data_IF_612864358908
#
_entry.id   IF_612864358908
#
_cell.length_a   1.000
_cell.length_b   1.000
_cell.length_c   1.000
_cell.angle_alpha   90.00
_cell.angle_beta   90.00
_cell.angle_gamma   90.00
#
_symmetry.space_group_name_H-M   'P 1'
#
loop_
_entity.id
_entity.type
_entity.pdbx_description
1 polymer ?
#
# COMPACT_ATOMS: atom_id res chain seq x y z
N UNK A 1 1.33 -36.68 5.52
CA UNK A 1 1.70 -34.87 5.68
C UNK A 1 0.28 -34.23 4.76
N UNK A 2 -0.56 -33.94 6.12
CA UNK A 2 -2.23 -33.27 5.89
C UNK A 2 -1.63 -32.01 5.21
N UNK A 3 -2.79 -32.02 3.96
CA UNK A 3 -2.74 -31.14 3.10
C UNK A 3 -3.06 -29.58 3.80
N UNK A 4 -2.53 -28.90 4.36
CA UNK A 4 -3.44 -27.11 4.22
C UNK A 4 -4.28 -27.02 4.06
N UNK A 5 -5.46 -26.94 4.59
CA UNK A 5 -6.65 -27.08 3.53
C UNK A 5 -6.68 -25.55 2.76
N UNK A 6 -6.72 -25.49 2.32
CA UNK A 6 -7.18 -24.09 0.71
C UNK A 6 -8.29 -23.82 0.79
N UNK A 7 -9.23 -23.45 1.74
CA UNK A 7 -10.71 -22.98 1.38
C UNK A 7 -10.66 -22.17 0.50
N UNK A 8 -11.43 -22.06 -0.47
CA UNK A 8 -12.21 -21.41 -2.26
C UNK A 8 -13.57 -20.87 -1.19
N UNK A 9 -13.97 -19.53 -0.95
CA UNK A 9 -14.82 -18.83 -0.85
C UNK A 9 -15.14 -18.44 -2.30
N UNK A 10 -16.71 -19.33 -3.13
CA UNK A 10 -17.72 -18.17 -4.04
C UNK A 10 -17.93 -17.43 -3.25
N UNK A 11 -18.49 -15.93 -3.27
CA UNK A 11 -19.56 -15.33 -3.17
C UNK A 11 -20.09 -15.10 -4.45
N UNK A 12 -21.11 -16.10 -4.33
CA UNK A 12 -21.99 -15.59 -5.69
C UNK A 12 -22.78 -14.17 -5.53
N UNK A 13 -22.63 -13.28 -6.52
CA UNK A 13 -23.57 -12.28 -6.89
C UNK A 13 -23.03 -11.71 -8.47
N UNK A 14 -23.58 -12.28 -9.30
CA UNK A 14 -23.73 -11.84 -10.62
C UNK A 14 -22.64 -10.50 -11.28
N UNK A 15 -22.15 -11.28 -12.53
CA UNK A 15 -21.40 -11.28 -13.32
C UNK A 15 -20.08 -10.22 -13.07
N UNK A 16 -18.63 -10.81 -13.12
CA UNK A 16 -17.54 -10.80 -12.75
C UNK A 16 -16.79 -11.24 -11.65
N UNK A 17 -17.23 -12.22 -11.15
CA UNK A 17 -16.00 -13.10 -9.85
C UNK A 17 -14.71 -12.81 -10.09
N UNK A 18 -13.99 -12.49 -9.88
CA UNK A 18 -12.61 -13.13 -9.77
C UNK A 18 -12.23 -13.70 -8.63
N UNK A 19 -11.25 -15.31 -9.18
CA UNK A 19 -11.27 -16.15 -8.25
C UNK A 19 -9.94 -15.78 -7.73
N UNK A 20 -10.38 -15.43 -6.05
CA UNK A 20 -9.78 -15.59 -5.34
C UNK A 20 -9.29 -16.93 -4.38
N UNK A 21 -7.93 -17.12 -3.95
CA UNK A 21 -7.42 -18.10 -3.19
C UNK A 21 -6.90 -16.86 -1.80
N UNK A 22 -7.39 -17.60 -0.88
CA UNK A 22 -6.83 -17.11 0.92
C UNK A 22 -5.78 -18.43 1.15
N UNK A 23 -4.60 -17.66 1.32
CA UNK A 23 -3.66 -18.69 1.93
C UNK A 23 -2.67 -17.64 3.01
N UNK A 24 -1.26 -18.30 3.50
CA UNK A 24 -0.44 -17.80 4.00
C UNK A 24 0.79 -17.78 3.25
N UNK A 25 1.36 -16.98 3.13
CA UNK A 25 2.90 -17.10 2.07
C UNK A 25 3.67 -17.78 2.73
N UNK A 26 4.98 -18.37 2.31
CA UNK A 26 6.26 -19.10 3.25
C UNK A 26 6.39 -18.61 4.50
N UNK A 27 6.73 -17.38 4.82
CA UNK A 27 6.86 -16.35 5.86
C UNK A 27 5.54 -16.32 7.27
N UNK A 28 4.61 -16.64 6.83
CA UNK A 28 3.08 -17.06 7.20
C UNK A 28 2.16 -15.70 7.44
N UNK A 29 2.51 -14.79 6.47
CA UNK A 29 1.74 -13.63 6.11
C UNK A 29 0.09 -14.07 5.42
N UNK A 30 -0.72 -13.58 6.15
CA UNK A 30 -1.96 -13.52 5.72
C UNK A 30 -2.29 -12.87 4.15
N UNK A 31 -2.49 -14.03 3.14
CA UNK A 31 -2.52 -12.68 1.95
C UNK A 31 -4.23 -13.72 0.48
N UNK A 32 -4.13 -12.74 -0.28
CA UNK A 32 -5.37 -13.23 -0.95
C UNK A 32 -4.75 -13.35 -2.57
N UNK A 33 -4.68 -14.34 -3.13
CA UNK A 33 -3.86 -14.26 -4.53
C UNK A 33 -5.56 -14.22 -5.63
N UNK A 34 -4.99 -13.25 -6.25
CA UNK A 34 -6.91 -12.94 -7.74
C UNK A 34 -5.86 -13.48 -8.92
N UNK A 35 -6.53 -14.05 -9.47
CA UNK A 35 -6.38 -14.61 -10.95
C UNK A 35 -5.84 -15.81 -11.11
N UNK A 36 -6.10 -16.60 -12.41
CA UNK A 36 -5.10 -17.33 -12.87
C UNK A 36 -3.34 -17.45 -12.62
N UNK A 37 -2.87 -18.62 -13.17
CA UNK A 37 -1.53 -18.14 -12.63
C UNK A 37 -0.68 -17.69 -13.94
N UNK A 38 -0.18 -16.82 -13.58
CA UNK A 38 0.57 -15.74 -14.23
C UNK A 38 2.15 -15.30 -14.45
N UNK A 39 3.16 -14.65 -14.85
CA UNK A 39 4.18 -14.23 -14.87
C UNK A 39 4.36 -12.87 -14.36
N UNK A 40 2.60 -12.36 -14.21
CA UNK A 40 3.04 -11.10 -13.89
C UNK A 40 2.01 -10.97 -12.52
N UNK A 41 2.78 -10.39 -11.76
CA UNK A 41 1.98 -9.73 -10.71
C UNK A 41 1.99 -8.42 -10.03
N UNK A 42 0.40 -8.08 -9.49
CA UNK A 42 0.60 -6.89 -8.76
C UNK A 42 0.52 -7.11 -7.80
N UNK A 43 1.73 -6.66 -6.98
CA UNK A 43 1.61 -6.46 -5.34
C UNK A 43 0.71 -5.34 -4.94
N UNK A 44 -0.59 -5.88 -4.18
CA UNK A 44 -1.84 -4.73 -3.50
C UNK A 44 -1.32 -4.78 -2.10
N UNK A 45 -0.98 -3.48 -1.57
CA UNK A 45 -1.01 -2.72 -0.06
C UNK A 45 -1.90 -1.64 0.18
N UNK A 46 -2.55 -2.41 0.81
CA UNK A 46 -3.60 -1.42 1.99
C UNK A 46 -3.22 -0.09 2.66
N UNK A 47 -3.81 0.24 3.07
CA UNK A 47 -4.10 1.56 4.03
C UNK A 47 -4.40 1.50 5.93
N UNK A 48 -3.53 2.34 6.24
CA UNK A 48 -4.11 1.99 8.03
C UNK A 48 -6.05 1.78 7.69
N UNK A 49 -6.05 0.90 9.02
CA UNK A 49 -7.25 0.26 8.56
C UNK A 49 -7.88 -0.68 7.48
N UNK A 50 -6.82 -0.97 6.52
CA UNK A 50 -7.03 -1.88 5.37
C UNK A 50 -7.29 -3.54 5.38
N UNK A 51 -7.60 -4.42 4.42
CA UNK A 51 -6.88 -5.57 4.56
C UNK A 51 -7.10 -6.02 3.05
N UNK A 52 -6.20 -7.40 3.12
CA UNK A 52 -5.69 -7.93 1.71
C UNK A 52 -7.23 -8.09 0.89
N UNK A 53 -8.52 -7.96 0.95
CA UNK A 53 -9.57 -8.24 0.55
C UNK A 53 -10.07 -6.75 -0.37
N UNK A 54 -9.35 -5.30 0.12
CA UNK A 54 -9.44 -4.46 -1.02
C UNK A 54 -9.05 -4.06 -2.28
N UNK A 55 -8.06 -4.94 -2.47
CA UNK A 55 -7.72 -5.19 -3.58
C UNK A 55 -8.59 -6.05 -4.84
N UNK A 56 -9.61 -6.34 -4.00
CA UNK A 56 -10.42 -7.26 -4.86
C UNK A 56 -11.29 -6.15 -6.20
N UNK A 57 -11.41 -4.93 -6.06
CA UNK A 57 -11.92 -4.01 -7.08
C UNK A 57 -10.83 -3.37 -7.94
N UNK A 58 -9.90 -3.77 -7.85
CA UNK A 58 -8.63 -3.63 -8.81
C UNK A 58 -8.45 -4.95 -9.44
N UNK A 59 -8.22 -5.95 -8.44
CA UNK A 59 -8.11 -7.54 -9.55
C UNK A 59 -9.60 -7.34 -10.37
N UNK A 60 -10.64 -6.90 -10.25
CA UNK A 60 -11.69 -7.67 -11.38
C UNK A 60 -10.85 -6.33 -12.78
N UNK A 61 -9.97 -5.49 -12.49
CA UNK A 61 -8.93 -4.72 -13.50
C UNK A 61 -7.96 -5.26 -13.96
N UNK A 62 -7.31 -5.55 -13.32
CA UNK A 62 -5.97 -6.11 -13.72
C UNK A 62 -6.07 -7.68 -13.97
N UNK A 63 -6.61 -8.62 -13.98
CA UNK A 63 -6.76 -10.13 -13.70
C UNK A 63 -7.06 -10.04 -15.65
N UNK A 64 -8.50 -9.46 -15.95
CA UNK A 64 -8.88 -9.72 -17.08
C UNK A 64 -7.48 -9.21 -18.22
N UNK A 65 -6.49 -8.41 -17.98
CA UNK A 65 -5.06 -8.03 -18.55
C UNK A 65 -3.97 -9.00 -18.18
N UNK A 66 -4.54 -10.32 -17.90
CA UNK A 66 -3.47 -11.21 -17.62
C UNK A 66 -2.10 -11.13 -16.41
N UNK A 67 -2.54 -10.47 -15.59
CA UNK A 67 -2.07 -9.92 -14.17
C UNK A 67 -2.55 -11.06 -13.10
N UNK A 68 -1.90 -11.75 -12.02
CA UNK A 68 -2.29 -12.24 -10.79
C UNK A 68 -2.21 -11.15 -9.88
N UNK A 69 -3.21 -10.86 -8.99
CA UNK A 69 -3.32 -10.01 -7.47
C UNK A 69 -3.20 -10.24 -6.48
N UNK A 70 -1.59 -9.98 -6.39
CA UNK A 70 -1.22 -11.08 -4.78
C UNK A 70 -2.00 -9.70 -3.45
N UNK A 71 -2.32 -9.50 -2.89
CA UNK A 71 -2.80 -8.55 -1.78
C UNK A 71 -2.15 -8.99 0.25
N UNK A 72 -1.74 -8.75 0.93
CA UNK A 72 -1.72 -9.03 1.83
C UNK A 72 -2.20 -8.32 3.14
N UNK A 73 -2.32 -8.79 4.44
CA UNK A 73 -2.42 -8.31 5.90
C UNK A 73 -1.44 -7.73 6.00
N UNK A 74 -1.19 -6.33 6.11
CA UNK A 74 0.15 -5.88 6.61
C UNK A 74 -0.10 -6.08 8.46
N UNK A 75 1.14 -5.61 9.13
CA UNK A 75 1.25 -6.11 10.70
C UNK A 75 -0.16 -5.28 11.40
N UNK A 76 -0.89 -6.30 12.55
CA UNK A 76 -1.97 -5.47 13.25
C UNK A 76 -2.97 -5.27 12.22
N UNK A 77 -3.13 -5.56 11.26
CA UNK A 77 -4.78 -5.32 10.45
C UNK A 77 -4.89 -6.75 9.55
N UNK A 78 -6.43 -6.62 9.18
CA UNK A 78 -6.87 -8.38 8.88
C UNK A 78 -7.12 -9.12 9.52
N UNK A 79 -6.33 -10.71 9.28
CA UNK A 79 -6.06 -11.68 9.97
C UNK A 79 -5.10 -11.73 11.64
N UNK A 80 -4.41 -10.43 11.10
CA UNK A 80 -3.44 -9.92 12.29
C UNK A 80 -3.82 -8.98 13.08
N UNK A 81 -4.82 -8.72 12.85
CA UNK A 81 -5.64 -7.81 14.00
C UNK A 81 -5.43 -9.09 15.46
N UNK A 82 -4.92 -7.50 16.50
CA UNK A 82 -4.86 -8.19 17.78
C UNK A 82 -3.98 -9.01 17.94
N UNK A 83 -2.83 -9.41 16.65
CA UNK A 83 -1.88 -10.01 17.11
C UNK A 83 -0.51 -9.15 17.00
N UNK A 84 0.00 -8.60 17.83
CA UNK A 84 1.26 -7.97 18.19
C UNK A 84 2.63 -8.88 18.05
N UNK A 85 3.10 -10.13 17.47
CA UNK A 85 4.28 -10.41 17.16
C UNK A 85 5.17 -9.83 16.17
N UNK A 86 4.19 -8.83 15.18
CA UNK A 86 4.83 -7.85 14.48
C UNK A 86 3.71 -6.67 14.70
N UNK A 87 4.79 -5.76 15.03
CA UNK A 87 4.10 -3.84 14.82
C UNK A 87 3.77 -3.52 13.41
N UNK A 88 2.77 -2.71 13.69
CA UNK A 88 2.62 -1.74 12.39
C UNK A 88 3.48 -0.74 12.53
N UNK A 89 4.09 -0.93 12.07
CA UNK A 89 5.79 0.01 12.17
C UNK A 89 6.59 -0.19 10.48
N UNK A 90 7.54 0.68 10.33
CA UNK A 90 8.48 -0.04 9.58
C UNK A 90 9.49 -1.24 9.26
N UNK A 91 9.80 -1.05 10.70
CA UNK A 91 10.78 -2.53 10.71
C UNK A 91 10.65 -3.44 10.66
N UNK A 92 8.97 -4.13 10.89
CA UNK A 92 7.81 -5.10 10.41
C UNK A 92 7.68 -5.14 8.93
N UNK A 93 7.19 -4.07 8.95
CA UNK A 93 6.68 -3.93 7.57
C UNK A 93 7.07 -3.78 6.20
N UNK A 94 8.20 -3.41 6.14
CA UNK A 94 9.10 -3.18 4.88
C UNK A 94 9.91 -4.42 4.98
N UNK A 95 10.38 -5.10 5.48
CA UNK A 95 11.23 -6.33 5.53
C UNK A 95 10.38 -7.45 5.06
N UNK A 96 9.08 -7.65 5.38
CA UNK A 96 7.96 -8.28 5.26
C UNK A 96 7.48 -8.24 3.80
N UNK A 97 7.62 -6.71 3.11
CA UNK A 97 7.07 -6.65 1.84
C UNK A 97 8.46 -6.49 0.88
N UNK A 98 9.35 -6.62 1.63
CA UNK A 98 10.38 -6.68 0.76
C UNK A 98 10.83 -8.33 0.39
N UNK A 99 10.62 -9.30 1.34
CA UNK A 99 10.57 -11.02 1.23
C UNK A 99 9.44 -11.39 0.14
N UNK A 100 8.55 -10.57 -0.01
CA UNK A 100 7.42 -10.63 -1.53
C UNK A 100 7.78 -10.59 -2.46
N UNK A 101 8.54 -9.14 -2.61
CA UNK A 101 8.91 -8.67 -3.66
C UNK A 101 9.81 -9.67 -4.22
N UNK A 102 11.22 -10.07 -3.49
CA UNK A 102 12.41 -10.44 -3.77
C UNK A 102 11.86 -11.71 -4.10
N UNK A 103 10.89 -12.63 -3.43
CA UNK A 103 10.07 -14.18 -3.65
C UNK A 103 9.83 -14.24 -4.63
N UNK A 104 9.22 -13.05 -5.14
CA UNK A 104 8.70 -13.02 -6.98
C UNK A 104 9.36 -12.97 -7.92
N UNK A 105 10.21 -12.17 -7.51
CA UNK A 105 11.40 -11.81 -8.59
C UNK A 105 12.17 -13.11 -8.70
N UNK A 106 12.69 -13.66 -7.46
CA UNK A 106 13.60 -14.70 -7.47
C UNK A 106 13.30 -16.14 -8.26
N UNK A 107 11.75 -15.96 -8.80
CA UNK A 107 10.65 -16.88 -9.52
C UNK A 107 11.18 -16.24 -10.90
N UNK A 108 11.47 -15.52 -11.27
CA UNK A 108 11.46 -14.85 -12.53
C UNK A 108 9.95 -13.95 -12.61
N UNK A 109 9.33 -13.67 -11.61
CA UNK A 109 7.99 -13.33 -12.03
C UNK A 109 7.99 -11.47 -12.07
N UNK A 110 7.41 -10.53 -13.03
CA UNK A 110 7.15 -9.42 -13.57
C UNK A 110 6.38 -9.18 -12.33
N UNK A 111 6.45 -7.81 -11.80
CA UNK A 111 6.32 -7.59 -10.13
C UNK A 111 5.84 -5.82 -10.28
N UNK A 112 4.74 -5.63 -9.96
CA UNK A 112 4.27 -4.34 -10.30
C UNK A 112 3.28 -3.91 -9.05
N UNK A 113 3.30 -2.53 -8.41
CA UNK A 113 2.75 -2.58 -7.10
C UNK A 113 1.72 -1.43 -7.46
N UNK A 114 0.57 -2.08 -6.34
CA UNK A 114 -0.76 -0.94 -5.99
C UNK A 114 -0.53 -0.72 -4.96
N UNK A 115 -0.52 0.47 -4.22
CA UNK A 115 -0.57 0.56 -2.81
C UNK A 115 -1.33 2.06 -2.43
N UNK A 116 -1.62 1.95 -1.54
CA UNK A 116 -2.99 2.57 -0.57
C UNK A 116 -1.81 3.20 0.71
N UNK A 117 -2.06 4.91 0.58
CA UNK A 117 -1.90 5.50 2.04
C UNK A 117 -0.51 5.12 2.60
N UNK A 118 -0.62 4.55 3.75
CA UNK A 118 0.74 4.39 4.33
C UNK A 118 1.15 3.66 3.82
N UNK A 119 0.69 2.20 3.09
CA UNK A 119 1.30 1.51 2.84
C UNK A 119 2.06 1.42 0.93
N UNK A 120 1.76 2.81 0.69
CA UNK A 120 2.59 2.96 -0.87
C UNK A 120 4.21 3.47 0.06
N UNK A 121 3.55 4.19 1.43
CA UNK A 121 5.14 4.39 1.97
C UNK A 121 6.10 3.19 2.19
N UNK A 122 5.36 2.38 3.12
CA UNK A 122 6.45 0.72 2.91
C UNK A 122 6.77 0.35 2.05
N UNK A 123 5.68 0.02 1.09
CA UNK A 123 6.29 -0.49 -0.35
C UNK A 123 7.31 0.44 -1.06
N UNK A 124 7.38 1.25 -1.05
CA UNK A 124 8.39 1.95 -1.91
C UNK A 124 9.78 1.73 -1.22
N UNK A 125 9.59 1.70 0.40
CA UNK A 125 10.94 1.79 0.76
C UNK A 125 11.45 -0.05 0.80
N UNK A 126 10.45 -0.80 0.85
CA UNK A 126 10.43 -2.51 0.23
C UNK A 126 11.41 -2.43 -0.94
N UNK A 127 10.56 -1.90 -1.88
CA UNK A 127 10.98 -2.00 -3.55
C UNK A 127 12.21 -1.68 -3.67
N UNK A 128 12.81 -0.44 -2.68
CA UNK A 128 14.26 0.05 -2.90
C UNK A 128 15.58 -0.76 -3.73
N UNK A 129 15.86 -0.35 -5.00
CA UNK A 129 16.93 -1.60 -5.54
C UNK A 129 16.24 -2.69 -6.49
N UNK A 130 14.87 -3.20 -6.12
CA UNK A 130 14.43 -3.59 -7.03
C UNK A 130 13.51 -2.88 -7.87
N UNK A 131 13.59 -3.04 -9.50
CA UNK A 131 13.18 -3.20 -10.29
C UNK A 131 11.69 -3.30 -10.35
N UNK A 132 10.77 -2.76 -10.39
CA UNK A 132 9.18 -2.96 -10.67
C UNK A 132 8.48 -2.41 -11.96
N UNK A 133 8.06 -3.11 -12.73
CA UNK A 133 6.80 -2.51 -14.18
C UNK A 133 6.83 -1.33 -13.97
N UNK A 134 5.18 -1.24 -12.86
CA UNK A 134 4.87 -0.02 -12.59
C UNK A 134 4.48 0.14 -11.48
N UNK A 135 4.22 1.27 -10.58
CA UNK A 135 3.63 1.35 -9.44
C UNK A 135 2.15 2.58 -9.83
N UNK A 136 0.69 2.24 -9.42
CA UNK A 136 -0.13 2.91 -8.82
C UNK A 136 -0.27 3.12 -7.33
N UNK A 137 -0.01 4.58 -7.20
CA UNK A 137 -0.26 4.92 -5.96
C UNK A 137 -1.37 5.78 -5.37
N UNK A 138 -2.10 5.34 -4.71
CA UNK A 138 -3.86 6.17 -4.46
C UNK A 138 -3.53 6.80 -3.06
N UNK A 139 -3.88 7.81 -3.23
CA UNK A 139 -3.50 8.92 -1.85
C UNK A 139 -2.72 8.76 -1.04
N UNK A 140 -1.34 8.33 -1.52
CA UNK A 140 -0.11 7.70 -1.21
C UNK A 140 0.79 8.93 -0.26
N UNK A 141 0.87 8.29 1.36
CA UNK A 141 1.74 9.18 2.09
C UNK A 141 3.56 8.64 1.65
N UNK A 142 3.74 9.97 1.21
CA UNK A 142 5.20 10.18 0.99
C UNK A 142 6.06 10.90 1.45
N UNK A 143 5.62 11.33 2.82
CA UNK A 143 6.69 12.33 3.89
C UNK A 143 6.30 11.75 5.01
N UNK A 144 6.66 10.55 5.75
CA UNK A 144 6.55 10.30 6.96
C UNK A 144 7.29 11.22 7.92
N UNK A 145 8.10 11.72 7.89
CA UNK A 145 8.43 12.76 8.71
C UNK A 145 7.84 13.88 8.38
N UNK A 146 7.19 14.41 7.80
CA UNK A 146 6.42 15.50 7.65
C UNK A 146 5.15 14.83 8.78
N UNK A 147 4.60 13.95 8.45
CA UNK A 147 3.52 13.30 8.86
C UNK A 147 3.02 13.28 10.45
N UNK A 148 4.59 12.21 10.84
CA UNK A 148 5.16 12.70 12.37
C UNK A 148 5.24 13.75 13.20
N UNK A 149 5.76 15.35 11.74
CA UNK A 149 5.92 16.67 12.93
C UNK A 149 4.27 17.06 12.98
N UNK A 150 3.36 16.81 11.97
CA UNK A 150 2.01 17.77 12.02
C UNK A 150 1.37 16.73 13.20
N UNK A 151 1.62 15.75 13.22
CA UNK A 151 1.20 14.91 14.78
C UNK A 151 1.86 15.26 15.91
N UNK A 152 3.05 16.01 15.94
CA UNK A 152 3.31 16.68 16.79
C UNK A 152 3.08 17.94 17.06
N UNK A 153 3.11 18.50 16.19
CA UNK A 153 1.94 19.69 16.79
C UNK A 153 1.18 19.73 16.73
N UNK A 154 0.26 18.97 15.90
CA UNK A 154 -1.43 19.05 17.01
C UNK A 154 -1.12 18.41 18.25
N UNK A 155 -0.63 17.78 18.66
CA UNK A 155 -0.28 16.91 20.24
C UNK A 155 0.54 18.12 21.31
N UNK A 156 0.90 19.65 20.57
CA UNK A 156 1.93 20.10 21.05
C UNK A 156 3.42 19.44 21.69
N UNK A 157 3.37 18.38 21.07
CA UNK A 157 5.02 17.89 21.92
C UNK A 157 5.75 18.28 20.61
N UNK A 158 7.26 18.85 21.64
CA UNK A 158 8.55 19.08 20.88
C UNK A 158 9.08 17.93 20.44
N UNK A 159 10.10 18.03 19.22
CA UNK A 159 11.19 17.17 19.13
C UNK A 159 11.62 16.61 20.32
N UNK A 160 12.33 17.52 21.23
CA UNK A 160 13.58 17.30 22.32
C UNK A 160 12.48 16.30 23.38
N UNK A 161 11.12 16.93 23.72
CA UNK A 161 10.58 16.24 24.12
C UNK A 161 9.82 14.65 24.13
N UNK A 162 9.67 14.52 22.93
CA UNK A 162 10.02 13.21 21.88
C UNK A 162 11.10 12.53 22.21
N UNK A 163 12.37 13.18 22.13
CA UNK A 163 13.87 12.77 22.11
C UNK A 163 14.11 12.52 23.59
N UNK A 164 14.02 12.59 24.36
CA UNK A 164 13.76 12.47 26.23
C UNK A 164 13.02 11.22 26.30
N UNK A 165 11.64 10.97 26.26
CA UNK A 165 10.58 10.37 26.36
C UNK A 165 10.88 9.08 25.49
N UNK A 166 11.25 9.08 24.15
CA UNK A 166 11.11 8.16 23.41
C UNK A 166 10.26 7.58 22.89
N UNK A 167 8.54 7.60 23.25
CA UNK A 167 7.35 6.79 22.46
C UNK A 167 6.54 7.93 23.38
N UNK A 168 5.05 8.50 23.11
CA UNK A 168 4.86 9.37 23.70
C UNK A 168 3.27 8.92 22.88
N UNK A 169 2.24 8.75 23.95
CA UNK A 169 0.77 7.83 23.36
C UNK A 169 -0.05 9.15 23.41
N UNK A 170 -0.56 9.69 21.99
CA UNK A 170 -1.17 11.13 21.73
C UNK A 170 -2.92 10.68 21.88
N UNK A 171 -3.99 11.48 21.78
CA UNK A 171 -4.99 11.90 22.36
C UNK A 171 -6.34 10.35 22.08
N UNK A 172 -5.89 10.26 20.87
CA UNK A 172 -6.44 9.67 19.97
C UNK A 172 -5.92 8.31 19.32
N UNK A 173 -4.46 7.80 20.47
CA UNK A 173 -4.63 6.27 20.93
C UNK A 173 -2.84 6.30 20.00
N UNK A 174 -2.82 7.02 18.80
CA UNK A 174 -1.66 6.89 18.02
C UNK A 174 0.11 7.26 18.75
N UNK A 175 0.72 5.96 18.69
CA UNK A 175 1.84 5.72 19.58
C UNK A 175 3.00 6.93 18.52
N UNK A 176 3.49 8.32 18.93
CA UNK A 176 4.56 8.98 18.73
C UNK A 176 5.77 8.41 19.09
N UNK A 177 6.83 7.76 18.32
CA UNK A 177 7.73 7.31 18.32
C UNK A 177 9.15 8.45 17.87
N UNK A 178 10.21 8.84 18.66
CA UNK A 178 11.45 9.35 18.29
C UNK A 178 12.26 8.43 17.45
N UNK A 179 12.13 7.15 17.87
CA UNK A 179 13.12 6.06 16.59
C UNK A 179 12.42 6.42 15.23
N UNK A 180 10.90 6.14 14.91
CA UNK A 180 10.39 6.32 13.61
C UNK A 180 10.58 7.40 13.33
N UNK A 181 10.31 9.04 13.67
CA UNK A 181 11.14 9.76 13.37
C UNK A 181 12.16 9.88 12.78
N UNK A 182 13.37 9.81 13.39
CA UNK A 182 14.44 9.14 12.90
C UNK A 182 14.56 8.23 11.54
N UNK A 183 14.08 7.64 11.76
CA UNK A 183 13.66 6.10 10.40
C UNK A 183 13.05 6.90 9.27
N UNK A 184 12.09 7.27 9.56
CA UNK A 184 11.38 8.55 8.96
C UNK A 184 12.03 9.55 7.83
N UNK A 185 12.99 10.59 8.22
CA UNK A 185 13.97 11.11 7.99
C UNK A 185 15.44 10.15 6.90
N UNK A 186 15.69 9.29 7.84
CA UNK A 186 16.96 8.47 6.97
C UNK A 186 15.90 7.88 5.81
N UNK A 187 14.80 7.99 5.14
CA UNK A 187 14.61 7.09 4.70
C UNK A 187 13.61 7.29 4.08
N UNK A 188 13.69 8.27 3.42
CA UNK A 188 12.78 8.98 2.37
C UNK A 188 12.01 8.04 0.75
N UNK A 189 10.80 7.91 0.87
CA UNK A 189 10.29 6.83 -0.22
C UNK A 189 11.40 7.62 -2.00
N UNK A 190 11.57 6.29 -2.32
CA UNK A 190 12.08 6.62 -3.83
C UNK A 190 11.07 5.94 -4.77
N UNK A 191 10.82 6.09 -6.09
CA UNK A 191 10.54 4.93 -7.13
C UNK A 191 11.67 4.09 -7.70
N UNK A 192 11.36 2.94 -8.07
CA UNK A 192 11.76 1.57 -8.52
C UNK A 192 11.39 1.29 -10.23
N UNK A 193 10.53 2.02 -10.16
CA UNK A 193 10.65 1.84 -11.90
C UNK A 193 9.94 3.35 -12.41
N UNK A 194 9.77 2.82 -13.84
CA UNK A 194 9.82 4.40 -15.01
C UNK A 194 8.43 4.37 -15.33
N UNK A 195 7.57 3.95 -15.16
CA UNK A 195 6.14 3.85 -15.35
C UNK A 195 5.59 4.15 -13.97
N UNK A 196 5.20 5.09 -13.39
CA UNK A 196 4.30 5.56 -12.09
C UNK A 196 3.39 6.13 -12.41
N UNK A 197 1.82 6.22 -11.31
CA UNK A 197 1.03 7.64 -11.46
C UNK A 197 0.44 6.94 -10.03
N UNK A 198 -0.12 8.73 -9.45
CA UNK A 198 -0.59 8.97 -8.06
C UNK A 198 -2.18 9.16 -8.38
N UNK A 199 -2.61 9.05 -7.48
CA UNK A 199 -4.23 9.76 -7.63
C UNK A 199 -4.12 10.55 -6.27
N UNK A 200 -4.23 11.58 -6.23
CA UNK A 200 -4.89 12.08 -4.97
C UNK A 200 -6.15 13.10 -5.13
N UNK A 201 -6.81 13.30 -3.80
CA UNK A 201 -8.14 13.59 -4.05
C UNK A 201 -7.79 15.10 -3.34
N UNK A 202 -8.46 15.87 -3.88
CA UNK A 202 -8.83 17.73 -3.40
C UNK A 202 -8.78 17.75 -2.42
N UNK A 203 -9.42 17.39 -1.67
CA UNK A 203 -10.28 17.14 -0.11
C UNK A 203 -9.55 16.66 0.69
N UNK A 204 -8.35 15.41 0.38
CA UNK A 204 -7.34 14.99 1.48
C UNK A 204 -6.71 15.72 2.55
N UNK A 205 -7.97 15.09 3.66
CA UNK A 205 -7.00 15.84 5.25
C UNK A 205 -5.58 15.27 5.49
N UNK A 206 -5.32 14.29 4.95
CA UNK A 206 -4.36 13.51 6.01
C UNK A 206 -3.17 13.66 4.73
N UNK A 207 -3.22 13.52 4.02
CA UNK A 207 -1.88 13.82 3.06
C UNK A 207 -1.76 15.26 2.20
N UNK A 208 -0.60 16.53 2.57
CA UNK A 208 -0.65 17.51 2.15
C UNK A 208 -0.65 17.02 0.55
N UNK A 209 -1.11 18.10 -0.40
CA UNK A 209 -0.82 18.29 -1.68
C UNK A 209 0.63 18.27 -2.14
N UNK A 210 1.32 19.68 -1.61
CA UNK A 210 2.88 19.59 -1.41
C UNK A 210 3.22 18.70 -1.48
N UNK A 211 3.27 17.46 -0.60
CA UNK A 211 4.42 16.67 -0.57
C UNK A 211 4.15 15.88 -1.68
N UNK A 212 3.07 15.41 -2.31
CA UNK A 212 2.50 14.27 -3.43
C UNK A 212 3.16 14.74 -4.75
N UNK A 213 3.07 16.71 -5.06
CA UNK A 213 3.13 16.96 -6.23
C UNK A 213 4.77 17.39 -5.67
N UNK A 214 5.39 17.52 -5.10
CA UNK A 214 6.88 17.40 -4.82
C UNK A 214 7.61 15.73 -5.30
N UNK A 215 6.97 15.16 -4.50
CA UNK A 215 7.35 13.80 -4.87
C UNK A 215 7.31 13.21 -6.34
N UNK A 216 5.79 13.65 -6.95
CA UNK A 216 5.57 13.73 -8.53
C UNK A 216 6.81 14.19 -9.53
N UNK A 217 6.86 15.53 -9.02
CA UNK A 217 8.00 16.47 -9.51
C UNK A 217 9.20 15.39 -9.53
N UNK A 218 9.77 15.44 -8.38
CA UNK A 218 11.30 15.08 -8.09
C UNK A 218 11.07 13.66 -8.58
N UNK A 219 10.29 12.38 -9.15
CA UNK A 219 10.02 11.04 -9.62
C UNK A 219 9.97 11.07 -10.61
N UNK A 220 9.68 12.27 -11.82
CA UNK A 220 9.00 12.29 -13.09
C UNK A 220 7.44 11.60 -13.02
N UNK A 221 6.66 11.17 -12.37
CA UNK A 221 5.48 9.87 -12.09
C UNK A 221 4.41 11.27 -12.74
N UNK A 222 3.27 10.63 -13.38
CA UNK A 222 1.91 11.21 -13.48
C UNK A 222 1.51 11.43 -11.90
N UNK A 223 0.64 12.88 -12.03
CA UNK A 223 -0.67 12.97 -10.84
C UNK A 223 -1.73 13.04 -11.26
N UNK A 224 -2.61 12.23 -10.77
CA UNK A 224 -3.98 12.67 -11.27
C UNK A 224 -5.04 13.30 -9.56
N UNK A 225 -5.16 14.30 -10.07
CA UNK A 225 -6.27 15.13 -8.81
C UNK A 225 -7.93 14.86 -8.92
N UNK A 226 -8.06 14.15 -7.87
CA UNK A 226 -9.64 13.89 -8.11
C UNK A 226 -10.46 14.85 -7.52
N UNK A 227 -11.18 16.31 -8.17
CA UNK A 227 -12.05 17.18 -7.69
C UNK A 227 -13.13 16.41 -6.32
N UNK A 228 -13.17 17.04 -5.77
CA UNK A 228 -13.49 16.96 -4.30
C UNK A 228 -13.27 15.14 -3.85
N UNK A 229 -12.64 14.54 -4.48
CA UNK A 229 -11.95 13.55 -3.81
C UNK A 229 -11.26 13.33 -2.34
N UNK A 230 -11.29 12.65 -1.67
CA UNK A 230 -11.03 12.08 -0.20
C UNK A 230 -10.39 11.60 -0.06
N UNK A 231 -9.53 11.26 1.11
CA UNK A 231 -7.88 10.83 1.27
C UNK A 231 -8.39 9.17 0.69
N UNK A 232 -9.76 8.72 1.63
CA UNK A 232 -10.00 7.05 1.20
C UNK A 232 -11.64 7.63 0.31
N UNK A 233 -10.99 7.27 -0.62
CA UNK A 233 -12.08 6.81 -1.55
C UNK A 233 -13.15 5.66 -1.22
N UNK A 234 -14.72 6.22 -1.33
CA UNK A 234 -15.45 5.16 -0.69
C UNK A 234 -17.08 5.56 -0.72
N UNK A 235 -17.14 6.49 -1.36
CA UNK A 235 -18.55 7.15 -2.14
C UNK A 235 -18.33 6.22 -3.74
N UNK A 236 -19.96 5.93 -3.64
CA UNK A 236 -19.83 5.37 -4.82
C UNK A 236 -18.88 6.18 -6.99
N UNK A 237 -19.47 7.29 -6.58
CA UNK A 237 -18.69 8.44 -7.13
C UNK A 237 -16.91 8.19 -7.35
N UNK A 238 -16.36 8.28 -6.27
CA UNK A 238 -15.14 7.78 -5.79
C UNK A 238 -14.74 6.90 -6.11
N UNK A 239 -15.66 5.95 -5.94
CA UNK A 239 -15.03 4.12 -6.06
C UNK A 239 -14.86 4.26 -7.59
N UNK A 240 -15.83 4.56 -8.55
CA UNK A 240 -16.05 4.73 -9.94
C UNK A 240 -14.96 5.51 -10.56
N UNK A 241 -14.52 6.42 -10.23
CA UNK A 241 -13.42 7.38 -10.54
C UNK A 241 -11.68 6.57 -10.31
N UNK A 242 -11.93 6.25 -9.20
CA UNK A 242 -10.43 5.70 -9.20
C UNK A 242 -10.69 4.10 -9.77
N UNK A 243 -11.69 3.05 -9.98
CA UNK A 243 -11.89 2.35 -11.05
C UNK A 243 -11.12 2.85 -12.41
N UNK A 244 -11.44 3.88 -12.99
CA UNK A 244 -11.55 4.44 -14.56
C UNK A 244 -10.15 4.53 -14.28
N UNK A 245 -9.95 5.70 -13.29
CA UNK A 245 -8.49 5.93 -13.14
C UNK A 245 -6.95 4.68 -13.49
N UNK A 246 -7.85 3.67 -12.49
CA UNK A 246 -6.52 2.58 -12.81
C UNK A 246 -6.53 1.84 -13.91
N UNK A 247 -7.76 1.66 -14.44
CA UNK A 247 -8.03 1.19 -16.08
C UNK A 247 -7.52 2.09 -17.06
N UNK A 248 -7.55 3.45 -17.24
CA UNK A 248 -6.64 4.48 -17.97
C UNK A 248 -5.44 3.85 -17.74
N UNK A 249 -4.41 3.90 -16.27
CA UNK A 249 -3.58 3.86 -16.18
C UNK A 249 -2.61 2.54 -16.62
N UNK A 250 -3.36 1.65 -16.67
CA UNK A 250 -3.03 0.72 -17.02
C UNK A 250 -2.53 0.65 -18.90
N UNK A 251 -3.73 0.77 -19.94
CA UNK A 251 -3.90 1.32 -20.87
C UNK A 251 -2.27 2.06 -21.54
N UNK A 252 -2.23 3.02 -20.65
CA UNK A 252 -1.33 4.08 -20.53
C UNK A 252 0.47 3.36 -20.78
N UNK A 253 0.71 2.39 -19.74
CA UNK A 253 1.27 1.48 -19.44
C UNK A 253 1.62 0.35 -20.22
N UNK A 254 1.13 0.12 -21.24
CA UNK A 254 0.52 -1.23 -22.29
C UNK A 254 0.64 -2.40 -21.77
N UNK A 255 -0.23 -1.87 -20.80
CA UNK A 255 -0.77 -3.53 -19.78
C UNK A 255 -2.05 -3.70 -20.16
#
# INVERSE_FOLDING_TARGET
MPNAGTEVITMNECLNTVECRVFKTDSGIPAALYGAESEKFFLCVHGQFGNKFEAESFARIAVPLGWQVLAVDLPEHGERAGNFSARFDPWHSVPELHGIISSLRSKNKRVALRAVSIGAWFSLLAARGISLECCLLVSPLLNMERMIADMMLSANISEDTLKEVGEIVVPNGTVLSYDYLLYARRNPPTLSCRNAKVLWGENDAVVPFDTVEAFCKANHCGLTVMPAGEHWFHTAEQCKFLSEWESAALAEFGI
#
